data_IF_035134426617
#
_entry.id   IF_035134426617
#
_cell.length_a   1.000
_cell.length_b   1.000
_cell.length_c   1.000
_cell.angle_alpha   90.00
_cell.angle_beta   90.00
_cell.angle_gamma   90.00
#
_symmetry.space_group_name_H-M   'P 1'
#
loop_
_entity.id
_entity.type
_entity.pdbx_description
1 polymer ?
#
# COMPACT_ATOMS: atom_id res chain seq x y z
N UNK A 1 -1.74 -18.29 64.24
CA UNK A 1 -2.36 -18.38 63.03
C UNK A 1 -1.64 -17.17 61.92
N UNK A 2 -0.88 -18.05 61.17
CA UNK A 2 -0.20 -17.61 60.05
C UNK A 2 -1.25 -16.79 59.13
N UNK A 3 -0.48 -15.79 58.40
CA UNK A 3 -0.97 -14.73 57.34
C UNK A 3 -0.90 -15.86 56.29
N UNK A 4 -2.76 -15.55 55.77
CA UNK A 4 -2.68 -16.06 54.09
C UNK A 4 -2.26 -15.13 53.31
N UNK A 5 -1.19 -15.68 52.53
CA UNK A 5 -0.79 -15.36 51.53
C UNK A 5 -2.06 -15.41 50.28
N UNK A 6 -2.32 -14.55 50.13
CA UNK A 6 -2.91 -14.53 48.71
C UNK A 6 -1.85 -14.34 47.37
N UNK A 7 -1.89 -15.78 46.40
CA UNK A 7 -1.57 -15.75 45.53
C UNK A 7 -1.64 -14.85 44.66
N UNK A 8 -0.43 -13.32 44.11
CA UNK A 8 -0.53 -12.83 43.27
C UNK A 8 -1.14 -13.52 41.97
N UNK A 9 -2.41 -13.44 41.66
CA UNK A 9 -2.77 -14.11 39.84
C UNK A 9 -1.46 -13.63 39.27
N UNK A 10 -0.69 -14.21 38.74
CA UNK A 10 0.07 -13.81 37.45
C UNK A 10 -0.73 -13.11 36.93
N UNK A 11 -0.89 -12.13 35.75
CA UNK A 11 -1.93 -11.35 34.89
C UNK A 11 -1.48 -12.28 33.69
N UNK A 12 -2.40 -13.13 32.94
CA UNK A 12 -2.47 -13.95 32.37
C UNK A 12 -1.96 -13.06 30.96
N UNK A 13 -0.90 -13.50 30.02
CA UNK A 13 0.01 -12.43 29.16
C UNK A 13 -1.05 -12.67 27.94
N UNK A 14 -1.83 -11.53 27.60
CA UNK A 14 -2.91 -11.58 26.65
C UNK A 14 -2.28 -12.59 25.18
N UNK A 15 -2.37 -13.45 24.92
CA UNK A 15 -1.97 -14.26 23.87
C UNK A 15 -1.99 -13.41 22.39
N UNK A 16 -0.55 -13.37 22.09
CA UNK A 16 -0.05 -12.76 21.15
C UNK A 16 -0.08 -13.56 19.59
N UNK A 17 0.30 -13.11 18.60
CA UNK A 17 0.35 -13.61 17.15
C UNK A 17 1.71 -12.69 16.85
N UNK A 18 2.40 -13.37 16.28
CA UNK A 18 4.08 -12.97 15.32
C UNK A 18 3.27 -13.15 14.21
N UNK A 19 3.68 -11.66 13.67
CA UNK A 19 3.58 -11.95 12.14
C UNK A 19 4.62 -11.13 11.54
N UNK A 20 4.50 -12.28 10.45
CA UNK A 20 6.12 -12.18 9.82
C UNK A 20 5.86 -11.91 8.07
N UNK A 21 6.33 -11.70 7.10
CA UNK A 21 6.98 -11.45 5.86
C UNK A 21 7.49 -12.18 5.66
N UNK A 22 7.17 -12.85 4.27
CA UNK A 22 8.35 -13.73 3.50
C UNK A 22 7.90 -13.81 2.29
N UNK A 23 9.01 -14.04 1.44
CA UNK A 23 8.94 -14.38 0.13
C UNK A 23 8.51 -15.97 -0.29
N UNK A 24 7.76 -15.71 -1.48
CA UNK A 24 7.59 -16.94 -2.01
C UNK A 24 8.30 -18.13 -1.89
N UNK A 25 9.67 -18.47 -1.74
CA UNK A 25 10.96 -18.92 -1.52
C UNK A 25 10.79 -19.79 -0.02
N UNK A 26 10.07 -18.93 0.56
CA UNK A 26 10.94 -18.76 2.55
C UNK A 26 12.10 -18.80 2.28
N UNK A 27 13.28 -18.01 1.86
CA UNK A 27 14.41 -18.13 1.79
C UNK A 27 14.65 -16.13 2.37
N UNK A 28 13.64 -15.69 2.24
CA UNK A 28 13.73 -14.21 3.87
C UNK A 28 12.41 -14.29 3.91
N UNK A 29 12.55 -13.88 5.49
CA UNK A 29 11.24 -14.26 6.21
C UNK A 29 11.62 -12.56 7.44
N UNK A 30 10.58 -12.24 7.54
CA UNK A 30 10.70 -10.88 8.79
C UNK A 30 9.53 -10.43 9.45
N UNK A 31 10.34 -10.64 10.57
CA UNK A 31 8.99 -10.27 12.06
C UNK A 31 8.68 -9.06 11.63
N UNK A 32 7.61 -8.50 11.62
CA UNK A 32 7.20 -7.11 11.70
C UNK A 32 6.65 -6.71 13.23
N UNK A 33 5.70 -7.46 13.78
CA UNK A 33 5.24 -7.32 15.00
C UNK A 33 4.58 -8.71 15.84
N UNK A 34 4.68 -8.45 17.11
CA UNK A 34 3.51 -9.26 17.54
C UNK A 34 2.42 -8.16 18.39
N UNK A 35 1.26 -9.28 17.62
CA UNK A 35 0.17 -7.94 17.73
C UNK A 35 -1.44 -9.27 18.73
N UNK A 36 -1.79 -8.36 19.36
CA UNK A 36 -3.20 -9.49 19.99
C UNK A 36 -3.92 -10.24 19.36
N UNK A 37 -4.06 -11.53 19.54
CA UNK A 37 -5.64 -12.46 18.81
C UNK A 37 -6.60 -11.75 18.81
N UNK A 38 -6.76 -11.19 19.38
CA UNK A 38 -8.46 -10.55 19.59
C UNK A 38 -8.55 -9.17 17.97
N UNK A 39 -7.22 -8.60 18.41
CA UNK A 39 -7.50 -8.06 16.68
C UNK A 39 -7.43 -8.22 15.42
N UNK A 40 -6.99 -9.55 15.11
CA UNK A 40 -7.13 -10.28 14.29
C UNK A 40 -8.82 -10.57 14.44
N UNK A 41 -9.38 -10.80 15.59
CA UNK A 41 -10.49 -12.01 15.54
C UNK A 41 -11.91 -10.66 14.73
N UNK A 42 -11.61 -9.66 15.34
CA UNK A 42 -12.52 -8.19 15.09
C UNK A 42 -12.04 -7.68 13.48
N UNK A 43 -10.76 -7.27 13.04
CA UNK A 43 -10.43 -6.47 12.38
C UNK A 43 -9.56 -7.33 10.98
N UNK A 44 -9.55 -8.81 11.00
CA UNK A 44 -8.97 -9.48 10.05
C UNK A 44 -8.94 -11.32 10.38
N UNK A 45 -10.57 -11.59 10.59
CA UNK A 45 -10.98 -12.46 10.22
C UNK A 45 -10.25 -14.06 9.91
N UNK A 46 -10.53 -13.90 8.47
CA UNK A 46 -10.30 -14.59 8.04
C UNK A 46 -8.85 -15.25 7.96
N UNK A 47 -7.88 -14.17 7.93
CA UNK A 47 -6.32 -14.74 8.46
C UNK A 47 -6.22 -15.71 9.66
N UNK A 48 -6.39 -15.61 10.31
CA UNK A 48 -6.66 -16.56 11.86
C UNK A 48 -6.86 -18.32 11.54
N UNK A 49 -7.29 -18.05 11.12
CA UNK A 49 -7.37 -19.64 10.19
C UNK A 49 -5.90 -20.67 9.55
N UNK A 50 -5.51 -19.10 8.35
CA UNK A 50 -4.10 -19.35 8.46
C UNK A 50 -3.05 -19.54 9.18
N UNK A 51 -3.06 -19.34 10.72
CA UNK A 51 -2.18 -18.87 11.59
C UNK A 51 -1.60 -20.54 11.55
N UNK A 52 0.02 -20.89 11.99
CA UNK A 52 0.99 -21.41 12.17
C UNK A 52 0.50 -21.47 13.66
N UNK A 53 0.12 -22.56 14.19
CA UNK A 53 0.81 -22.86 15.81
C UNK A 53 1.74 -23.73 16.43
N UNK A 54 2.79 -23.09 16.74
CA UNK A 54 4.08 -24.22 16.79
C UNK A 54 4.21 -24.24 18.28
N UNK A 55 4.28 -25.16 19.56
CA UNK A 55 5.08 -24.74 20.43
C UNK A 55 4.68 -24.04 21.18
N UNK A 56 3.09 -23.14 21.46
CA UNK A 56 2.39 -21.84 22.22
C UNK A 56 3.21 -20.91 21.90
N UNK A 57 4.04 -20.44 20.34
CA UNK A 57 3.90 -19.55 19.63
C UNK A 57 2.77 -19.45 18.32
N UNK A 58 2.13 -18.45 17.87
CA UNK A 58 0.93 -18.52 16.78
C UNK A 58 1.54 -17.58 16.12
N UNK A 59 1.96 -17.77 15.07
CA UNK A 59 2.90 -17.01 13.99
C UNK A 59 1.81 -16.78 12.53
N UNK A 60 1.89 -15.71 11.89
CA UNK A 60 1.00 -15.57 11.08
C UNK A 60 2.11 -15.45 9.77
N UNK A 61 1.83 -16.18 8.60
CA UNK A 61 2.84 -16.47 7.66
C UNK A 61 2.11 -15.45 6.31
N UNK A 62 2.67 -13.95 6.35
CA UNK A 62 1.82 -13.20 4.97
C UNK A 62 2.85 -13.39 3.78
N UNK A 63 2.54 -14.04 2.85
CA UNK A 63 3.34 -14.34 1.60
C UNK A 63 3.15 -13.04 0.60
N UNK A 64 4.71 -12.65 -0.04
CA UNK A 64 4.91 -11.41 -0.90
C UNK A 64 5.49 -11.78 -1.95
N UNK A 65 5.03 -11.33 -2.86
CA UNK A 65 4.83 -11.66 -4.16
C UNK A 65 6.58 -11.04 -4.99
N UNK A 66 6.97 -9.91 -3.89
CA UNK A 66 8.46 -9.16 -4.73
C UNK A 66 8.49 -8.93 -2.82
N UNK A 67 9.87 -9.03 -2.53
CA UNK A 67 10.74 -8.16 -1.20
C UNK A 67 11.22 -6.64 -1.40
N UNK A 68 11.35 -6.27 -2.90
CA UNK A 68 11.56 -4.97 -3.58
C UNK A 68 10.89 -3.60 -2.67
N UNK A 69 10.71 -3.16 -1.85
CA UNK A 69 10.68 -1.54 -1.45
C UNK A 69 9.65 -2.43 -0.30
N UNK A 70 9.12 -3.61 0.51
CA UNK A 70 9.22 -4.17 1.78
C UNK A 70 9.37 -2.87 2.73
N UNK A 71 10.71 -2.32 3.22
CA UNK A 71 10.94 -1.47 4.19
C UNK A 71 9.95 -0.16 3.70
N UNK A 72 9.83 0.64 2.26
CA UNK A 72 9.12 1.49 1.97
C UNK A 72 7.30 1.43 2.61
N UNK A 73 6.68 -0.04 1.60
CA UNK A 73 5.68 -0.35 1.69
C UNK A 73 5.03 -1.55 2.74
N UNK A 74 5.13 -2.32 3.04
CA UNK A 74 4.57 -3.78 3.59
C UNK A 74 4.47 -3.38 5.34
N UNK A 75 5.87 -3.35 5.72
CA UNK A 75 6.15 -3.01 7.33
C UNK A 75 5.43 -2.16 7.75
N UNK A 76 5.71 -0.33 6.70
CA UNK A 76 5.49 0.72 7.54
C UNK A 76 3.67 0.55 7.52
N UNK A 77 3.13 0.11 6.54
CA UNK A 77 1.28 0.04 6.13
C UNK A 77 1.22 -1.20 7.08
N UNK A 78 1.48 -2.34 7.67
CA UNK A 78 1.54 -3.22 8.69
C UNK A 78 1.47 -2.28 10.10
N UNK A 79 2.51 -1.71 10.87
CA UNK A 79 2.97 -0.22 11.47
C UNK A 79 1.61 0.05 11.57
N UNK A 80 1.50 1.04 10.95
CA UNK A 80 -0.09 1.79 10.91
C UNK A 80 -1.05 1.44 10.93
N UNK A 81 -1.34 0.00 10.36
CA UNK A 81 -2.73 -0.42 10.86
C UNK A 81 -2.56 -1.31 12.40
N UNK A 82 -1.65 -2.08 12.72
CA UNK A 82 -1.88 -2.53 13.91
C UNK A 82 -2.01 -1.32 15.08
N UNK A 83 -0.85 0.03 15.00
CA UNK A 83 -1.14 1.10 15.78
C UNK A 83 -2.57 1.71 15.92
N UNK A 84 -3.00 1.55 14.65
CA UNK A 84 -4.70 2.37 14.60
C UNK A 84 -5.74 0.71 15.55
N UNK A 85 -5.21 -0.24 14.95
CA UNK A 85 -6.13 -1.26 15.93
C UNK A 85 -6.08 -1.33 17.74
N UNK A 86 -4.54 -0.74 17.81
CA UNK A 86 -4.62 -0.38 19.55
C UNK A 86 -5.67 0.54 19.96
N UNK A 87 -5.19 1.31 19.05
CA UNK A 87 -5.57 3.31 19.21
C UNK A 87 -7.46 2.89 19.77
N UNK A 88 -7.72 2.12 18.37
CA UNK A 88 -9.83 1.64 18.47
C UNK A 88 -10.35 1.41 19.60
N UNK A 89 -9.17 0.11 19.79
CA UNK A 89 -9.94 -0.44 21.29
C UNK A 89 -9.79 -0.14 22.58
N UNK A 90 -8.72 1.29 22.66
CA UNK A 90 -9.05 2.13 23.53
C UNK A 90 -10.12 2.90 23.82
N UNK A 91 -10.87 3.69 22.42
CA UNK A 91 -11.71 4.59 22.18
C UNK A 91 -12.42 3.92 21.21
N UNK A 92 -13.73 3.15 21.84
CA UNK A 92 -14.56 2.36 20.42
C UNK A 92 -15.66 3.00 19.72
N UNK A 93 -15.87 4.33 19.99
CA UNK A 93 -16.57 5.54 19.00
C UNK A 93 -15.69 6.00 18.02
N UNK A 94 -14.38 5.62 18.37
CA UNK A 94 -13.67 6.12 16.88
C UNK A 94 -14.18 5.39 15.88
N UNK A 95 -14.67 5.24 14.94
CA UNK A 95 -15.06 5.16 13.65
C UNK A 95 -13.59 4.80 12.79
N UNK A 96 -13.50 3.20 12.84
CA UNK A 96 -11.99 3.17 11.99
C UNK A 96 -10.83 4.36 11.54
N UNK A 97 -10.07 5.11 12.06
CA UNK A 97 -10.26 6.67 12.07
C UNK A 97 -10.33 7.07 10.20
N UNK A 98 -11.33 7.47 9.61
CA UNK A 98 -10.70 8.06 8.59
C UNK A 98 -9.88 9.19 8.51
N UNK A 99 -8.57 8.20 7.64
CA UNK A 99 -7.35 8.87 8.04
C UNK A 99 -7.32 10.46 7.71
N UNK A 100 -6.97 11.18 8.26
CA UNK A 100 -6.58 12.26 8.50
C UNK A 100 -5.17 12.35 7.87
N UNK A 101 -4.90 10.91 7.40
CA UNK A 101 -3.17 11.03 6.86
C UNK A 101 -3.35 11.26 4.92
N UNK A 102 -2.57 11.37 4.89
CA UNK A 102 -1.89 11.71 3.10
C UNK A 102 -3.01 10.87 1.96
N UNK A 103 -2.80 10.79 1.12
CA UNK A 103 -3.15 9.42 0.17
C UNK A 103 -2.08 8.63 0.20
N UNK A 104 -1.08 8.43 0.63
CA UNK A 104 0.00 7.85 0.28
C UNK A 104 0.26 6.78 1.47
N UNK A 105 -0.47 7.80 2.48
CA UNK A 105 -0.49 6.83 3.80
C UNK A 105 -1.93 5.88 4.15
N UNK A 106 -3.14 6.21 3.29
CA UNK A 106 -3.96 5.71 3.01
C UNK A 106 -3.79 4.50 2.23
N UNK A 107 -2.87 4.61 1.05
CA UNK A 107 -2.37 3.70 0.13
C UNK A 107 -1.71 2.71 1.13
N UNK A 108 -0.85 3.08 2.03
CA UNK A 108 -0.08 1.75 2.64
C UNK A 108 -0.68 1.34 3.85
N UNK A 109 -1.83 1.84 4.53
CA UNK A 109 -2.91 1.03 5.36
C UNK A 109 -3.95 0.06 4.30
N UNK A 110 -4.41 0.93 3.16
CA UNK A 110 -5.03 0.19 2.39
C UNK A 110 -4.44 -1.36 1.70
N UNK A 111 -2.89 -1.80 1.45
CA UNK A 111 -2.39 -2.37 1.52
C UNK A 111 -1.98 -3.53 2.34
N UNK A 112 -1.80 -2.79 3.58
CA UNK A 112 -1.39 -3.81 4.67
C UNK A 112 -2.97 -4.64 4.38
N UNK A 113 -3.94 -3.97 4.33
CA UNK A 113 -5.57 -4.20 4.71
C UNK A 113 -5.90 -5.51 3.27
N UNK A 114 -5.02 -5.52 2.96
CA UNK A 114 -5.25 -6.35 1.38
C UNK A 114 -4.31 -7.17 2.07
N UNK A 115 -3.23 -7.22 2.45
CA UNK A 115 -2.45 -8.24 2.89
C UNK A 115 -3.10 -9.36 4.16
N UNK A 116 -3.90 -8.67 5.06
CA UNK A 116 -4.59 -9.39 5.97
C UNK A 116 -5.73 -9.90 5.79
N UNK A 117 -6.42 -9.56 4.40
CA UNK A 117 -7.70 -10.16 3.83
C UNK A 117 -8.87 -9.40 4.52
N UNK A 118 -8.25 -7.79 5.46
CA UNK A 118 -9.58 -7.36 6.02
C UNK A 118 -10.56 -6.64 5.19
N UNK A 119 -11.64 -7.02 5.55
CA UNK A 119 -12.79 -6.56 4.87
C UNK A 119 -13.31 -4.84 4.37
N UNK A 120 -12.27 -4.52 5.30
CA UNK A 120 -13.24 -2.85 5.74
C UNK A 120 -11.87 -2.29 4.29
N UNK A 121 -10.86 -2.97 3.30
CA UNK A 121 -9.92 -2.65 2.53
C UNK A 121 -10.68 -1.94 1.56
N UNK A 122 -11.95 -2.72 1.06
CA UNK A 122 -12.84 -2.07 -0.08
C UNK A 122 -13.46 -0.76 0.34
N UNK A 123 -13.59 -0.42 1.33
CA UNK A 123 -14.15 0.92 1.94
C UNK A 123 -12.85 2.03 1.98
N UNK A 124 -11.89 1.24 2.20
CA UNK A 124 -10.65 2.24 2.00
C UNK A 124 -10.41 2.77 0.71
N UNK A 125 -10.51 1.88 0.12
CA UNK A 125 -10.51 1.68 -1.43
C UNK A 125 -11.15 3.01 -2.06
N UNK A 126 -12.06 2.81 -2.27
CA UNK A 126 -13.24 3.32 -2.50
C UNK A 126 -13.10 5.36 -1.73
N UNK A 127 -12.25 5.36 -0.73
CA UNK A 127 -12.24 6.70 -0.03
C UNK A 127 -11.13 7.30 -0.73
N UNK A 128 -9.85 5.98 -1.05
CA UNK A 128 -9.15 6.72 -1.63
C UNK A 128 -9.05 7.08 -3.50
N UNK A 129 -9.86 6.10 -3.68
CA UNK A 129 -10.04 6.60 -5.13
C UNK A 129 -10.78 7.69 -5.23
N UNK A 130 -11.68 8.25 -4.85
CA UNK A 130 -12.56 9.48 -4.33
C UNK A 130 -11.52 10.57 -4.41
N UNK A 131 -10.66 10.36 -3.31
CA UNK A 131 -9.15 11.64 -3.42
C UNK A 131 -8.76 11.99 -4.21
N UNK A 132 -8.51 10.85 -5.32
CA UNK A 132 -7.32 10.93 -5.94
C UNK A 132 -7.71 11.42 -7.25
N UNK A 133 -9.40 11.43 -7.57
CA UNK A 133 -10.21 12.03 -8.70
C UNK A 133 -9.70 13.49 -7.93
N UNK A 134 -10.23 14.12 -7.37
CA UNK A 134 -10.30 15.20 -6.22
C UNK A 134 -9.08 16.14 -6.19
N UNK A 135 -8.14 15.51 -5.41
CA UNK A 135 -6.69 16.19 -5.29
C UNK A 135 -5.67 15.62 -6.41
N UNK A 136 -4.87 16.59 -6.29
CA UNK A 136 -3.13 16.66 -7.21
C UNK A 136 -2.04 15.58 -6.29
N UNK A 137 -1.88 14.64 -6.67
CA UNK A 137 -0.93 13.69 -6.25
C UNK A 137 0.38 14.27 -6.01
N UNK A 138 0.89 14.05 -4.45
CA UNK A 138 2.21 14.58 -4.54
C UNK A 138 3.15 13.17 -5.09
N UNK A 139 5.19 13.24 -5.28
CA UNK A 139 5.45 12.47 -5.79
C UNK A 139 5.46 11.36 -4.27
N UNK A 140 5.65 11.57 -3.49
CA UNK A 140 5.55 10.67 -2.55
C UNK A 140 3.91 9.44 -2.48
N UNK A 141 3.27 9.92 -2.97
CA UNK A 141 1.36 9.31 -2.94
C UNK A 141 2.04 8.36 -4.17
N UNK A 142 2.45 8.99 -5.32
CA UNK A 142 2.50 7.87 -7.13
C UNK A 142 3.69 7.44 -6.32
N UNK A 143 4.82 7.31 -5.71
CA UNK A 143 5.52 6.38 -5.55
C UNK A 143 4.94 5.18 -4.61
N UNK A 144 4.42 5.46 -3.63
CA UNK A 144 3.82 4.69 -2.71
C UNK A 144 2.67 3.79 -3.34
N UNK A 145 1.81 4.66 -4.19
CA UNK A 145 0.72 4.00 -5.04
C UNK A 145 1.63 2.90 -6.06
N UNK A 146 2.37 3.27 -6.71
CA UNK A 146 2.96 2.57 -7.74
C UNK A 146 3.65 1.13 -6.85
N UNK A 147 4.69 1.39 -5.79
CA UNK A 147 5.53 0.22 -5.02
C UNK A 147 4.23 -1.12 -4.73
N UNK A 148 3.12 -0.30 -4.33
CA UNK A 148 2.11 -0.98 -3.23
C UNK A 148 1.41 -1.66 -3.99
N UNK A 149 1.32 -0.81 -5.57
CA UNK A 149 0.15 -1.88 -6.11
C UNK A 149 1.07 -2.57 -7.32
N UNK A 150 2.06 -2.21 -7.96
CA UNK A 150 2.78 -2.61 -9.45
C UNK A 150 3.04 -4.44 -9.63
N UNK A 151 2.62 -5.40 -8.32
CA UNK A 151 2.47 -6.91 -8.26
C UNK A 151 1.08 -7.39 -7.72
N UNK A 152 0.04 -6.34 -7.95
CA UNK A 152 -0.89 -6.63 -7.15
C UNK A 152 -1.78 -6.72 -8.98
N UNK A 153 -3.14 -8.05 -9.37
CA UNK A 153 -4.15 -7.99 -9.58
C UNK A 153 -4.78 -6.37 -10.23
N UNK A 154 -5.02 -5.54 -9.34
CA UNK A 154 -5.35 -4.37 -9.08
C UNK A 154 -4.54 -3.46 -9.74
N UNK A 155 -3.27 -3.29 -10.20
CA UNK A 155 -2.19 -2.64 -10.82
C UNK A 155 -2.68 -1.74 -11.75
N UNK A 156 -3.74 -2.48 -12.98
CA UNK A 156 -4.34 -1.86 -14.13
C UNK A 156 -5.17 -0.58 -13.87
N UNK A 157 -5.84 -0.71 -13.07
CA UNK A 157 -6.49 0.27 -12.24
C UNK A 157 -6.04 1.85 -11.54
N UNK A 158 -4.98 0.93 -10.68
CA UNK A 158 -4.06 2.04 -9.87
C UNK A 158 -3.64 2.76 -10.98
N UNK A 159 -2.70 1.76 -11.75
CA UNK A 159 -2.01 2.80 -12.98
C UNK A 159 -3.02 3.60 -13.70
N UNK A 160 -4.06 3.01 -14.02
CA UNK A 160 -4.91 4.23 -14.42
C UNK A 160 -5.37 5.37 -14.64
N UNK A 161 -5.71 5.25 -13.13
CA UNK A 161 -6.37 6.86 -11.74
C UNK A 161 -4.96 7.68 -11.45
N UNK A 162 -3.58 7.07 -11.63
CA UNK A 162 -2.76 7.68 -11.53
C UNK A 162 -2.47 8.18 -12.32
N UNK A 163 -1.91 8.03 -13.86
CA UNK A 163 -1.93 8.58 -14.64
C UNK A 163 -2.82 9.79 -15.00
N UNK A 164 -4.39 9.28 -15.23
CA UNK A 164 -5.29 10.48 -15.08
C UNK A 164 -4.94 11.40 -14.21
N UNK A 165 -4.76 11.43 -12.67
CA UNK A 165 -3.96 12.03 -11.96
C UNK A 165 -3.20 12.99 -12.31
N UNK A 166 -1.67 12.73 -13.23
CA UNK A 166 -0.99 13.29 -13.36
C UNK A 166 -1.05 13.83 -14.65
N UNK A 167 -2.02 13.74 -15.73
CA UNK A 167 -2.77 14.74 -16.85
C UNK A 167 -3.61 15.48 -16.09
N UNK A 168 -4.37 14.84 -15.64
CA UNK A 168 -5.42 16.12 -15.08
C UNK A 168 -5.17 17.30 -14.60
N UNK A 169 -4.35 16.98 -13.36
CA UNK A 169 -3.95 18.03 -12.68
C UNK A 169 -2.56 18.90 -13.15
N UNK A 170 -1.94 18.45 -14.58
CA UNK A 170 -0.68 18.68 -15.19
C UNK A 170 0.77 18.59 -14.09
N UNK A 171 0.58 17.51 -13.32
CA UNK A 171 1.67 17.59 -11.95
C UNK A 171 3.09 17.42 -12.99
N UNK A 172 3.34 17.15 -14.24
CA UNK A 172 4.40 17.00 -14.98
C UNK A 172 5.18 18.55 -15.34
N UNK A 173 4.03 19.74 -15.01
CA UNK A 173 4.42 20.95 -15.21
C UNK A 173 5.25 21.80 -14.16
N UNK A 174 4.35 21.48 -13.00
CA UNK A 174 4.52 21.72 -11.67
C UNK A 174 6.34 21.39 -11.52
N UNK A 175 6.46 22.40 -10.58
CA UNK A 175 7.94 22.47 -10.29
C UNK A 175 8.29 22.73 -8.52
N UNK A 176 9.04 21.81 -7.97
CA UNK A 176 9.92 20.65 -8.41
C UNK A 176 9.24 19.70 -8.57
N UNK A 177 7.99 19.22 -8.07
CA UNK A 177 7.66 17.60 -8.04
C UNK A 177 7.63 16.80 -9.04
N UNK A 178 7.02 17.64 -10.00
CA UNK A 178 6.60 17.50 -11.48
C UNK A 178 7.77 16.47 -12.22
N UNK A 179 8.84 16.84 -11.73
CA UNK A 179 10.35 16.51 -12.40
C UNK A 179 10.61 15.52 -11.57
N UNK A 180 10.32 15.18 -10.18
CA UNK A 180 10.62 14.34 -9.72
C UNK A 180 10.10 12.82 -9.86
N UNK A 181 8.18 13.57 -9.96
CA UNK A 181 7.32 12.54 -10.46
C UNK A 181 7.79 11.79 -12.01
N UNK A 182 8.02 12.60 -12.56
CA UNK A 182 8.62 12.06 -13.95
C UNK A 182 10.18 10.88 -14.20
N UNK A 183 11.01 11.57 -12.94
CA UNK A 183 12.33 10.72 -13.36
C UNK A 183 12.17 9.60 -12.14
N UNK A 184 11.59 9.28 -11.28
CA UNK A 184 10.66 8.23 -10.96
C UNK A 184 10.19 6.96 -11.56
N UNK A 185 9.20 7.58 -12.84
CA UNK A 185 8.67 6.97 -13.60
C UNK A 185 9.29 6.29 -14.94
N UNK A 186 10.17 7.51 -15.35
CA UNK A 186 11.28 7.01 -16.19
C UNK A 186 12.36 5.94 -15.60
N UNK A 187 12.96 6.09 -14.03
CA UNK A 187 13.68 4.77 -13.98
C UNK A 187 12.52 3.88 -13.58
N UNK A 188 11.70 3.67 -13.20
CA UNK A 188 11.00 2.66 -12.89
C UNK A 188 10.11 1.66 -14.05
N UNK A 189 10.20 2.73 -15.48
CA UNK A 189 9.94 2.16 -16.22
C UNK A 189 11.69 1.24 -16.91
N UNK A 190 12.58 2.08 -16.67
CA UNK A 190 13.56 1.51 -17.24
C UNK A 190 14.02 0.13 -16.99
N UNK A 191 13.53 -0.04 -15.43
CA UNK A 191 13.78 -1.26 -14.59
C UNK A 191 12.87 -2.16 -15.18
N UNK A 192 12.15 -2.16 -15.61
CA UNK A 192 11.08 -3.46 -16.19
C UNK A 192 11.91 -4.42 -17.49
N UNK A 193 11.94 -5.41 -16.88
CA UNK A 193 12.65 -6.12 -18.53
C UNK A 193 11.69 -6.20 -18.43
N UNK A 194 10.15 -6.37 -18.75
CA UNK A 194 8.90 -6.80 -19.80
C UNK A 194 8.59 -6.16 -20.34
N UNK A 195 8.66 -5.67 -21.97
CA UNK A 195 8.12 -4.88 -22.80
C UNK A 195 6.79 -4.47 -22.72
N UNK A 196 6.05 -5.40 -22.34
CA UNK A 196 4.43 -5.63 -22.87
C UNK A 196 3.79 -4.83 -21.47
N UNK A 197 4.75 -4.54 -20.24
CA UNK A 197 4.79 -3.92 -19.07
C UNK A 197 4.83 -2.37 -19.26
N UNK A 198 6.17 -2.16 -19.76
CA UNK A 198 6.26 -0.77 -19.96
C UNK A 198 5.22 -0.06 -21.36
N UNK A 199 4.98 -1.00 -22.02
CA UNK A 199 3.90 -0.32 -23.18
C UNK A 199 2.43 -0.18 -22.77
N UNK A 200 2.42 -1.27 -21.61
CA UNK A 200 0.77 -0.98 -20.56
C UNK A 200 0.90 0.55 -19.84
N UNK A 201 2.17 1.06 -19.33
CA UNK A 201 2.08 2.14 -18.67
C UNK A 201 2.35 3.34 -19.61
N UNK A 202 2.99 3.41 -20.69
CA UNK A 202 3.24 4.03 -21.88
C UNK A 202 1.91 4.39 -22.66
N UNK A 203 1.25 3.40 -22.79
CA UNK A 203 -0.36 3.57 -23.35
C UNK A 203 -1.40 4.47 -22.04
N UNK A 204 -0.94 3.88 -21.03
CA UNK A 204 -2.28 4.53 -19.95
C UNK A 204 -1.88 6.05 -20.09
N UNK A 205 -0.99 6.28 -20.34
CA UNK A 205 -0.66 7.54 -20.50
C UNK A 205 -1.44 8.69 -21.12
N UNK A 206 -0.88 7.86 -22.58
CA UNK A 206 -1.42 8.51 -23.75
C UNK A 206 -2.71 8.24 -24.05
N UNK A 207 -3.38 7.88 -23.63
CA UNK A 207 -4.79 7.68 -23.28
C UNK A 207 -5.44 8.42 -22.44
N UNK A 208 -5.20 9.18 -21.63
CA UNK A 208 -5.33 10.23 -20.53
C UNK A 208 -5.49 11.61 -21.36
N UNK A 209 -4.22 11.67 -22.08
CA UNK A 209 -3.28 12.96 -22.52
C UNK A 209 -4.26 12.69 -23.88
N UNK A 210 -4.36 12.37 -25.10
CA UNK A 210 -5.34 12.43 -25.80
C UNK A 210 -6.55 12.85 -25.62
N UNK A 211 -7.57 11.85 -24.76
CA UNK A 211 -8.35 12.70 -23.89
C UNK A 211 -8.56 14.11 -23.98
N UNK A 212 -7.39 14.74 -23.11
CA UNK A 212 -7.39 16.13 -22.91
C UNK A 212 -7.25 16.94 -24.10
N UNK A 213 -6.63 16.32 -24.88
CA UNK A 213 -5.77 16.76 -26.77
C UNK A 213 -7.43 17.25 -27.32
N UNK A 214 -8.21 16.64 -27.20
CA UNK A 214 -9.57 17.24 -27.57
C UNK A 214 -10.52 18.33 -27.25
N UNK A 215 -9.57 18.76 -25.86
CA UNK A 215 -10.35 19.42 -25.14
C UNK A 215 -9.10 20.93 -25.16
N UNK A 216 -7.97 20.78 -25.20
CA UNK A 216 -6.93 21.71 -25.17
C UNK A 216 -5.39 21.07 -26.12
N UNK A 217 -4.85 22.10 -27.15
CA UNK A 217 -3.68 21.70 -27.23
C UNK A 217 -2.28 21.74 -26.28
N UNK A 218 -2.12 20.84 -25.87
CA UNK A 218 -0.91 20.77 -24.57
C UNK A 218 0.05 19.95 -25.84
N UNK A 219 1.14 20.97 -25.43
CA UNK A 219 2.30 20.69 -26.08
C UNK A 219 3.32 19.73 -24.85
N UNK A 220 4.15 18.83 -25.25
CA UNK A 220 4.71 17.65 -24.03
C UNK A 220 6.25 18.68 -23.86
N UNK A 221 6.84 18.25 -22.88
CA UNK A 221 8.06 18.34 -22.48
C UNK A 221 9.01 17.93 -23.15
N UNK A 222 9.59 18.40 -24.50
CA UNK A 222 10.32 17.70 -25.09
C UNK A 222 11.24 16.08 -24.64
N UNK A 223 11.25 16.17 -23.67
CA UNK A 223 12.29 14.57 -23.07
C UNK A 223 10.99 13.59 -23.08
N UNK A 224 10.02 13.65 -22.73
CA UNK A 224 8.64 12.70 -22.70
C UNK A 224 8.53 12.04 -24.05
N UNK A 225 8.18 13.02 -25.13
CA UNK A 225 8.39 12.89 -26.32
C UNK A 225 9.57 11.76 -27.10
N UNK A 226 10.86 12.04 -26.54
CA UNK A 226 11.83 10.72 -26.15
C UNK A 226 11.93 9.95 -26.17
N UNK A 227 11.44 9.72 -24.77
CA UNK A 227 11.29 8.67 -24.22
C UNK A 227 9.91 7.18 -24.64
N UNK A 228 8.87 8.32 -24.63
CA UNK A 228 8.02 7.42 -25.76
C UNK A 228 8.34 7.32 -27.38
N UNK A 229 9.24 7.87 -27.90
CA UNK A 229 9.57 7.29 -29.39
C UNK A 229 10.92 6.46 -29.08
N UNK A 230 11.11 6.49 -27.80
CA UNK A 230 12.38 5.17 -27.81
C UNK A 230 11.72 3.80 -27.54
N UNK A 231 10.62 3.96 -26.65
CA UNK A 231 10.11 2.65 -26.17
C UNK A 231 9.14 2.30 -27.81
N UNK A 232 8.00 3.18 -28.51
CA UNK A 232 7.39 2.62 -29.00
C UNK A 232 7.88 2.43 -30.56
N UNK A 233 9.55 2.69 -30.47
CA UNK A 233 9.78 2.83 -31.94
C UNK A 233 11.14 1.86 -31.69
#
# INVERSE_FOLDING_TARGET
MPPFHHPQEASAEEPTVAVELRDAANRWVRLVAHVPVRHFMRYAPPVISDTMTMHNHTTLLLPLQNTDHVDDVEIPGLHMLFASWARTDRRPQAKLARPEHSIGESILMYRAMQLLSSPHAQTLRQDIMSRINAEPLTETDVQRIWWSMQFTQEWAVWLDVVMRNIVGFKLLKKQPGGGYIWFFIDTEIHRLDNEAHRNCIVAAYERHRQFRKSWAQEQLPARFGRLLRRVLG
#
